data_IF_260573013778
#
_entry.id   IF_260573013778
#
_cell.length_a   1.000
_cell.length_b   1.000
_cell.length_c   1.000
_cell.angle_alpha   90.00
_cell.angle_beta   90.00
_cell.angle_gamma   90.00
#
_symmetry.space_group_name_H-M   'P 1'
#
loop_
_entity.id
_entity.type
_entity.pdbx_description
1 polymer ?
#
# COMPACT_ATOMS: atom_id res chain seq x y z
N UNK A 1 -39.52 -45.22 -26.95
CA UNK A 1 -37.64 -46.15 -26.01
C UNK A 1 -37.66 -44.50 -25.63
N UNK A 2 -36.39 -44.65 -24.54
CA UNK A 2 -35.79 -43.49 -23.97
C UNK A 2 -34.09 -44.06 -25.29
N UNK A 3 -33.77 -42.72 -26.09
CA UNK A 3 -32.33 -43.85 -26.90
C UNK A 3 -30.95 -43.44 -25.57
N UNK A 4 -30.45 -44.35 -25.82
CA UNK A 4 -28.80 -44.09 -25.17
C UNK A 4 -28.40 -42.87 -24.85
N UNK A 5 -28.37 -41.62 -25.66
CA UNK A 5 -27.98 -40.61 -25.50
C UNK A 5 -28.71 -39.97 -24.67
N UNK A 6 -30.09 -40.11 -24.65
CA UNK A 6 -30.99 -39.46 -23.17
C UNK A 6 -30.55 -40.09 -22.20
N UNK A 7 -30.43 -41.11 -21.97
CA UNK A 7 -30.07 -41.96 -20.75
C UNK A 7 -28.23 -41.59 -20.36
N UNK A 8 -27.44 -41.27 -20.89
CA UNK A 8 -26.28 -40.65 -20.96
C UNK A 8 -26.34 -39.38 -20.60
N UNK A 9 -26.98 -38.50 -21.22
CA UNK A 9 -27.58 -37.27 -21.03
C UNK A 9 -28.05 -37.05 -19.43
N UNK A 10 -28.97 -38.00 -18.73
CA UNK A 10 -29.66 -38.39 -17.57
C UNK A 10 -28.25 -38.67 -16.50
N UNK A 11 -27.72 -39.41 -16.69
CA UNK A 11 -27.18 -39.54 -15.74
C UNK A 11 -25.49 -39.66 -15.54
N UNK A 12 -25.48 -38.78 -16.56
CA UNK A 12 -23.49 -38.20 -16.86
C UNK A 12 -23.49 -37.38 -15.39
N UNK A 13 -22.54 -37.70 -15.10
CA UNK A 13 -22.03 -36.83 -13.97
C UNK A 13 -21.18 -35.35 -14.81
N UNK A 14 -20.91 -34.01 -14.17
CA UNK A 14 -20.41 -32.97 -14.64
C UNK A 14 -18.85 -33.56 -14.36
N UNK A 15 -18.07 -33.01 -15.40
CA UNK A 15 -16.56 -33.21 -15.45
C UNK A 15 -16.14 -31.84 -14.30
N UNK A 16 -15.69 -32.69 -12.88
CA UNK A 16 -14.88 -32.31 -12.04
C UNK A 16 -13.76 -32.08 -12.25
N UNK A 17 -13.39 -30.54 -12.18
CA UNK A 17 -11.80 -30.20 -12.84
C UNK A 17 -11.00 -30.34 -11.48
N UNK A 18 -10.45 -31.23 -11.74
CA UNK A 18 -8.98 -31.93 -10.34
C UNK A 18 -8.16 -30.65 -10.51
N UNK A 19 -8.68 -29.69 -9.72
CA UNK A 19 -7.15 -28.83 -9.12
C UNK A 19 -6.44 -29.28 -8.35
N UNK A 20 -5.29 -30.24 -8.89
CA UNK A 20 -4.01 -30.56 -7.66
C UNK A 20 -3.72 -29.44 -7.26
N UNK A 21 -3.18 -29.00 -6.74
CA UNK A 21 -2.62 -27.87 -5.46
C UNK A 21 -1.43 -28.52 -6.06
N UNK A 22 -0.53 -27.48 -6.44
CA UNK A 22 0.85 -27.55 -6.35
C UNK A 22 1.61 -27.56 -5.35
N UNK A 23 2.66 -28.67 -5.05
CA UNK A 23 3.55 -29.11 -3.87
C UNK A 23 3.89 -27.81 -3.63
N UNK A 24 3.98 -27.57 -2.24
CA UNK A 24 4.47 -26.38 -1.74
C UNK A 24 6.10 -26.84 -1.69
N UNK A 25 7.21 -26.00 -2.27
CA UNK A 25 8.51 -25.83 -1.93
C UNK A 25 9.02 -25.23 -1.25
N UNK A 26 9.95 -25.50 -0.01
CA UNK A 26 10.08 -24.32 1.06
C UNK A 26 11.65 -23.60 -0.05
N UNK A 27 11.23 -22.84 0.23
CA UNK A 27 12.24 -21.59 -0.31
C UNK A 27 13.45 -21.78 0.71
N UNK A 28 14.58 -22.12 -0.22
CA UNK A 28 15.91 -22.08 0.75
C UNK A 28 15.68 -20.85 1.25
N UNK A 29 16.85 -20.76 2.46
CA UNK A 29 16.97 -19.62 3.22
C UNK A 29 17.89 -18.38 2.93
N UNK A 30 18.47 -18.90 1.74
CA UNK A 30 19.65 -17.84 0.85
C UNK A 30 19.44 -17.79 -0.68
N UNK A 31 18.36 -17.40 -0.91
CA UNK A 31 18.65 -16.33 -1.61
C UNK A 31 18.58 -14.90 -1.40
N UNK A 32 19.70 -14.46 -0.95
CA UNK A 32 19.72 -12.65 -0.62
C UNK A 32 19.96 -12.35 -1.98
N UNK A 33 18.21 -11.67 -2.30
CA UNK A 33 17.33 -11.44 -3.28
C UNK A 33 18.64 -10.63 -3.94
N UNK A 34 18.89 -10.50 -5.37
CA UNK A 34 20.00 -9.87 -5.59
C UNK A 34 19.70 -7.91 -5.22
N UNK A 35 20.30 -7.25 -4.39
CA UNK A 35 20.06 -6.37 -3.84
C UNK A 35 20.33 -5.55 -5.27
N UNK A 36 18.87 -4.60 -5.57
CA UNK A 36 19.05 -3.64 -6.44
C UNK A 36 20.44 -2.83 -6.42
N UNK A 37 20.84 -2.93 -7.55
CA UNK A 37 22.11 -1.82 -7.20
C UNK A 37 22.20 -0.66 -6.55
N UNK A 38 22.92 -0.34 -5.67
CA UNK A 38 22.65 0.98 -5.14
C UNK A 38 23.11 2.47 -5.85
N UNK A 39 22.23 2.56 -6.61
CA UNK A 39 22.16 3.99 -7.64
C UNK A 39 22.13 5.32 -6.87
N UNK A 40 22.95 5.18 -5.84
CA UNK A 40 23.52 6.52 -4.76
C UNK A 40 23.89 7.98 -6.08
N UNK A 41 23.28 8.92 -5.71
CA UNK A 41 23.16 9.42 -6.67
C UNK A 41 24.74 10.06 -6.45
N UNK A 42 25.82 10.56 -7.08
CA UNK A 42 27.02 11.08 -6.99
C UNK A 42 26.78 12.51 -6.54
N UNK A 43 27.72 12.22 -5.47
CA UNK A 43 27.90 13.39 -4.29
C UNK A 43 28.74 14.30 -4.98
N UNK A 44 27.48 16.20 -5.09
CA UNK A 44 28.01 17.15 -5.60
C UNK A 44 29.45 17.17 -4.72
N UNK A 45 30.57 16.98 -5.40
CA UNK A 45 32.01 17.86 -4.77
C UNK A 45 31.90 19.00 -5.03
N UNK A 46 31.26 20.05 -4.42
CA UNK A 46 31.36 21.20 -4.34
C UNK A 46 32.39 21.59 -3.53
N UNK A 47 32.94 22.38 -4.38
CA UNK A 47 34.34 23.08 -3.81
C UNK A 47 34.46 23.97 -2.59
N UNK A 48 35.89 23.18 -2.02
CA UNK A 48 35.48 23.54 -0.41
C UNK A 48 35.54 24.98 0.37
N UNK A 49 35.54 26.47 -0.61
CA UNK A 49 35.35 27.31 -0.09
C UNK A 49 34.21 28.34 -1.22
N UNK A 50 33.26 28.24 -1.24
CA UNK A 50 32.50 29.36 -1.34
C UNK A 50 30.97 29.92 -1.04
N UNK A 51 30.69 30.75 -0.08
CA UNK A 51 29.38 30.90 0.24
C UNK A 51 28.46 31.65 -0.53
N UNK A 52 27.05 31.25 -0.79
CA UNK A 52 26.00 32.54 -1.27
C UNK A 52 25.23 32.51 -0.08
N UNK A 53 25.28 33.24 0.97
CA UNK A 53 24.55 34.41 1.73
C UNK A 53 24.48 35.54 1.26
N UNK A 54 23.55 35.21 0.97
CA UNK A 54 22.45 36.89 0.60
C UNK A 54 21.40 36.67 -0.51
N UNK A 55 20.18 37.27 0.31
CA UNK A 55 19.19 37.80 0.14
C UNK A 55 18.00 37.72 1.09
N UNK A 56 17.73 38.07 2.00
CA UNK A 56 17.07 38.11 3.18
C UNK A 56 15.81 38.84 2.65
N UNK A 57 15.88 39.61 1.81
CA UNK A 57 14.52 40.45 1.35
C UNK A 57 13.84 40.02 0.40
N UNK A 58 13.75 39.21 -0.38
CA UNK A 58 12.57 38.70 -0.92
C UNK A 58 11.80 37.63 -0.53
N UNK A 59 10.86 38.31 0.49
CA UNK A 59 9.46 38.97 0.62
C UNK A 59 8.44 37.65 0.17
N UNK A 60 8.13 36.67 1.14
CA UNK A 60 7.12 37.01 1.81
C UNK A 60 5.93 37.12 1.09
N UNK A 61 5.62 36.45 -0.05
CA UNK A 61 4.54 36.54 -0.92
C UNK A 61 4.51 35.46 -1.35
N UNK A 62 3.19 34.60 -1.05
CA UNK A 62 2.33 33.20 -1.38
C UNK A 62 3.30 32.30 -0.43
N UNK A 63 2.18 32.09 0.83
CA UNK A 63 1.51 31.01 1.39
C UNK A 63 2.46 29.30 1.84
N UNK A 64 3.49 30.21 2.71
CA UNK A 64 3.49 29.53 4.04
C UNK A 64 2.41 29.41 5.23
N UNK A 65 1.58 28.46 4.66
CA UNK A 65 0.40 27.94 5.52
C UNK A 65 0.56 28.38 7.09
N UNK A 66 -0.31 29.35 8.39
CA UNK A 66 -0.55 29.27 9.09
C UNK A 66 -0.47 27.82 10.01
N UNK A 67 0.93 27.20 10.52
CA UNK A 67 0.88 26.19 11.37
C UNK A 67 0.23 26.01 12.65
N UNK A 68 -0.16 27.83 12.53
CA UNK A 68 -0.59 27.80 13.75
C UNK A 68 -2.28 26.88 13.84
N UNK A 69 -2.58 25.57 14.73
CA UNK A 69 -4.08 24.83 14.68
C UNK A 69 -3.37 23.59 14.17
N UNK A 70 -2.56 23.05 13.89
CA UNK A 70 -2.01 21.75 13.38
C UNK A 70 -2.41 21.15 14.32
N UNK A 71 -1.61 21.01 15.31
CA UNK A 71 -1.64 20.07 16.64
C UNK A 71 -3.04 19.72 17.09
N UNK A 72 -3.41 20.87 17.29
CA UNK A 72 -5.12 21.12 17.78
C UNK A 72 -6.18 20.21 16.86
N UNK A 73 -5.59 20.14 15.98
CA UNK A 73 -6.64 19.27 14.83
C UNK A 73 -6.11 17.76 14.85
N UNK A 74 -4.86 17.62 15.20
CA UNK A 74 -4.29 16.22 15.10
C UNK A 74 -4.67 15.71 15.93
N UNK A 75 -5.24 16.37 17.34
CA UNK A 75 -5.60 16.24 19.18
C UNK A 75 -6.55 15.41 18.52
N UNK A 76 -7.92 15.87 17.88
CA UNK A 76 -9.35 16.41 17.57
C UNK A 76 -9.51 15.20 16.80
N UNK A 77 -8.52 14.50 15.29
CA UNK A 77 -8.67 13.42 14.69
C UNK A 77 -8.00 12.17 15.89
N UNK A 78 -7.26 12.06 16.48
CA UNK A 78 -7.01 11.38 17.24
C UNK A 78 -7.79 10.74 18.62
N UNK A 79 -8.07 11.64 19.08
CA UNK A 79 -9.89 11.67 19.99
C UNK A 79 -11.10 11.06 19.07
N UNK A 80 -11.28 11.43 17.69
CA UNK A 80 -12.64 11.16 17.43
C UNK A 80 -12.09 9.41 17.01
N UNK A 81 -11.41 8.99 16.56
CA UNK A 81 -10.68 7.90 16.04
C UNK A 81 -10.84 6.92 17.57
N UNK A 82 -10.24 7.20 18.68
CA UNK A 82 -10.43 6.20 20.18
C UNK A 82 -11.64 6.45 20.31
N UNK A 83 -12.78 7.22 20.16
CA UNK A 83 -14.50 7.08 20.92
C UNK A 83 -14.95 6.37 19.71
N UNK A 84 -14.40 6.58 18.26
CA UNK A 84 -15.11 5.72 17.26
C UNK A 84 -14.71 4.18 17.78
N UNK A 85 -13.71 3.66 17.82
CA UNK A 85 -13.51 2.17 18.66
C UNK A 85 -14.00 1.61 19.77
N UNK A 86 -14.32 2.97 20.56
CA UNK A 86 -15.03 2.68 22.22
C UNK A 86 -16.99 3.09 21.41
N UNK A 87 -17.05 3.24 20.72
CA UNK A 87 -18.62 3.03 19.87
C UNK A 87 -19.06 1.97 20.69
N UNK A 88 -20.20 0.98 20.82
CA UNK A 88 -21.38 0.07 20.40
C UNK A 88 -21.25 -0.26 19.00
N UNK A 89 -21.43 0.53 18.39
CA UNK A 89 -22.33 0.73 16.96
C UNK A 89 -21.11 -0.68 16.25
N UNK A 90 -21.47 -1.34 14.94
CA UNK A 90 -20.66 -2.07 14.69
C UNK A 90 -19.96 -0.76 13.55
N UNK A 91 -18.85 -1.27 13.15
CA UNK A 91 -17.54 -0.04 12.22
C UNK A 91 -18.01 -0.82 10.88
N UNK A 92 -18.21 -0.21 9.74
CA UNK A 92 -18.45 -0.10 8.86
C UNK A 92 -17.29 0.57 7.67
N UNK A 93 -16.58 0.14 7.18
CA UNK A 93 -15.49 -0.20 6.06
C UNK A 93 -16.16 0.37 4.76
N UNK A 94 -16.18 1.24 3.98
CA UNK A 94 -16.34 2.03 2.69
C UNK A 94 -15.18 2.13 2.19
N UNK A 95 -14.98 0.97 1.03
CA UNK A 95 -14.19 1.00 0.34
C UNK A 95 -14.39 1.92 -1.03
N UNK A 96 -13.37 2.89 -1.95
CA UNK A 96 -13.76 3.79 -2.91
C UNK A 96 -13.35 3.61 -3.78
#
# INVERSE_FOLDING_TARGET
MVGLDSLYAMLARPVRQVTQRKRMVEQTEHIEGVHADSHEAPQSQLPPNLERRHNIFERRESSRGDRRGQSARDDAMLKAEKEALESPLPHIDIDV
#
